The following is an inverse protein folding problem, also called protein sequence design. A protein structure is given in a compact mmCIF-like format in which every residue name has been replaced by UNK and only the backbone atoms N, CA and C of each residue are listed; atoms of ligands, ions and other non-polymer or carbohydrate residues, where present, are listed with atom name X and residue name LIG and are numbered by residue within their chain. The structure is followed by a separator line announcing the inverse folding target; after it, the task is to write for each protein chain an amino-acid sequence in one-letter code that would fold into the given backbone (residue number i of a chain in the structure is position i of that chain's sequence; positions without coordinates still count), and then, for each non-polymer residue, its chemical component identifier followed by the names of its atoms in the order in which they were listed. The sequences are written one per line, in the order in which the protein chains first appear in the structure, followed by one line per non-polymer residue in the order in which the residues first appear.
data_IF_542210741573
#
_entry.id   IF_542210741573
#
_cell.length_a   1.000
_cell.length_b   1.000
_cell.length_c   1.000
_cell.angle_alpha   90.00
_cell.angle_beta   90.00
_cell.angle_gamma   90.00
#
_symmetry.space_group_name_H-M   'P 1'
#
loop_
_entity.id
_entity.type
_entity.pdbx_description
1 polymer ?
#
# COMPACT_ATOMS: atom_id res chain seq x y z
N UNK A 1 2.91 1.32 22.58
CA UNK A 1 2.07 2.01 21.99
C UNK A 1 0.91 1.59 21.67
N UNK A 2 0.00 2.07 21.36
CA UNK A 2 -0.89 1.61 20.96
C UNK A 2 -1.58 1.91 19.43
N UNK A 3 -1.64 0.85 18.60
CA UNK A 3 -2.23 0.89 17.42
C UNK A 3 -3.65 0.62 17.14
N UNK A 4 -4.35 1.04 16.68
CA UNK A 4 -6.02 1.38 16.67
C UNK A 4 -6.38 1.87 14.85
N UNK A 5 -5.42 2.32 13.96
CA UNK A 5 -6.22 3.27 13.58
C UNK A 5 -5.22 2.92 12.08
N UNK A 6 -5.62 2.11 10.50
CA UNK A 6 -5.39 2.50 9.73
C UNK A 6 -5.86 3.25 8.54
N UNK A 7 -5.22 3.44 7.54
CA UNK A 7 -5.59 3.98 5.70
C UNK A 7 -4.89 2.57 4.84
N UNK A 8 -6.07 2.49 3.98
CA UNK A 8 -5.86 1.32 3.03
C UNK A 8 -6.07 2.01 1.62
N UNK A 9 -4.48 2.32 0.98
CA UNK A 9 -4.29 2.91 -0.25
C UNK A 9 -3.88 1.44 -1.26
N UNK A 10 -4.20 1.97 -2.74
CA UNK A 10 -4.34 1.08 -3.13
C UNK A 10 -5.32 -0.45 -2.60
N UNK A 11 -6.52 0.47 -2.26
CA UNK A 11 -7.19 -0.66 -1.14
C UNK A 11 -8.34 -1.87 -2.23
N UNK A 12 -7.88 -1.38 -3.60
CA UNK A 12 -9.00 -2.12 -4.66
C UNK A 12 -10.66 -3.00 -3.76
N UNK A 13 -10.92 -3.99 -3.14
CA UNK A 13 -11.98 -4.49 -3.07
C UNK A 13 -12.21 -4.29 -1.29
N UNK A 14 -10.94 -3.88 -0.75
CA UNK A 14 -10.78 -4.56 0.83
C UNK A 14 -10.59 -5.41 1.20
N UNK A 15 -9.52 -6.53 0.75
CA UNK A 15 -8.97 -7.21 1.49
C UNK A 15 -8.50 -7.58 2.75
N UNK A 16 -7.31 -6.08 2.22
CA UNK A 16 -6.90 -5.51 3.57
C UNK A 16 -7.06 -5.19 4.93
N UNK A 17 -7.87 -3.96 4.45
CA UNK A 17 -9.29 -3.54 5.17
C UNK A 17 -10.12 -4.81 6.26
N UNK A 18 -10.17 -5.78 5.65
CA UNK A 18 -10.78 -6.91 6.22
C UNK A 18 -10.02 -7.78 6.96
N UNK A 19 -8.93 -8.38 6.91
CA UNK A 19 -7.68 -8.46 7.76
C UNK A 19 -7.73 -7.62 8.93
N UNK A 20 -7.20 -6.35 8.71
CA UNK A 20 -7.16 -5.27 9.72
C UNK A 20 -8.03 -5.33 10.78
N UNK A 21 -9.71 -4.71 10.34
CA UNK A 21 -10.98 -4.66 10.87
C UNK A 21 -10.84 -6.06 11.89
N UNK A 22 -10.95 -7.09 11.88
CA UNK A 22 -10.67 -8.19 12.12
C UNK A 22 -9.84 -8.50 13.27
N UNK A 23 -8.53 -7.84 13.17
CA UNK A 23 -7.47 -7.50 14.02
C UNK A 23 -8.51 -6.46 15.34
N UNK A 24 -9.63 -5.86 14.84
CA UNK A 24 -9.84 -4.61 16.16
C UNK A 24 -9.16 -3.37 15.57
N UNK A 25 -8.52 -3.13 14.59
CA UNK A 25 -8.06 -1.68 14.02
C UNK A 25 -9.50 -0.76 13.51
N UNK A 26 -9.54 0.21 13.19
CA UNK A 26 -10.68 0.77 12.30
C UNK A 26 -9.77 1.89 11.05
N UNK A 27 -10.41 1.37 9.66
CA UNK A 27 -10.31 2.06 8.73
C UNK A 27 -10.56 3.69 9.18
N UNK A 28 -9.42 4.45 8.99
CA UNK A 28 -10.20 6.09 9.10
C UNK A 28 -10.06 6.72 7.39
N UNK A 29 -9.65 5.76 6.45
CA UNK A 29 -9.64 6.43 4.92
C UNK A 29 -9.03 5.40 3.83
N UNK A 30 -9.38 5.37 2.76
CA UNK A 30 -9.15 4.48 1.66
C UNK A 30 -8.50 5.06 0.53
N UNK A 31 -7.70 4.82 -0.84
CA UNK A 31 -7.59 5.67 -1.71
C UNK A 31 -7.33 4.50 -2.61
N UNK A 32 -8.21 4.50 -3.92
CA UNK A 32 -8.29 3.63 -4.92
C UNK A 32 -9.13 4.19 -6.42
N UNK A 33 -8.41 4.08 -7.48
CA UNK A 33 -8.91 4.95 -8.44
C UNK A 33 -9.92 4.01 -9.64
N UNK A 34 -10.35 2.46 -9.04
CA UNK A 34 -11.13 1.64 -9.96
C UNK A 34 -12.37 1.97 -9.68
N UNK A 35 -13.07 2.48 -10.17
CA UNK A 35 -14.52 2.47 -10.05
C UNK A 35 -15.23 1.04 -9.83
N UNK A 36 -14.41 0.35 -10.55
CA UNK A 36 -15.53 -1.16 -10.23
C UNK A 36 -14.99 -1.67 -8.72
N UNK A 37 -13.95 -1.53 -8.25
CA UNK A 37 -13.50 -2.09 -6.86
C UNK A 37 -14.07 -0.88 -5.87
N UNK A 38 -13.97 0.26 -6.05
CA UNK A 38 -14.79 1.19 -5.54
C UNK A 38 -16.05 0.74 -5.18
N UNK A 39 -17.05 0.36 -6.53
CA UNK A 39 -18.29 -0.05 -6.10
C UNK A 39 -18.85 -1.24 -4.99
N UNK A 40 -17.63 -2.17 -5.47
CA UNK A 40 -17.15 -3.45 -4.45
C UNK A 40 -17.43 -3.38 -3.05
N UNK A 41 -16.16 -2.55 -3.53
CA UNK A 41 -16.06 -1.97 -1.86
C UNK A 41 -17.09 -1.31 -0.52
N UNK A 42 -17.75 -0.87 -1.53
CA UNK A 42 -18.96 0.16 -0.48
C UNK A 42 -19.90 -0.67 -0.43
N UNK A 43 -20.27 -1.98 -1.46
CA UNK A 43 -21.26 -2.80 -0.83
C UNK A 43 -20.73 -4.08 -0.04
N UNK A 44 -19.48 -4.15 0.71
CA UNK A 44 -18.71 -5.17 1.31
C UNK A 44 -18.40 -3.76 2.92
N UNK A 45 -18.67 -2.85 2.58
CA UNK A 45 -18.31 -1.86 4.04
C UNK A 45 -19.39 -0.90 3.87
N UNK A 46 -20.46 -1.22 3.99
CA UNK A 46 -21.74 -0.42 3.29
C UNK A 46 -22.47 0.63 4.72
N UNK A 47 -21.99 0.21 6.09
CA UNK A 47 -21.72 1.09 7.29
C UNK A 47 -20.60 1.96 7.37
N UNK A 48 -19.82 1.90 6.46
CA UNK A 48 -18.02 2.84 7.00
C UNK A 48 -18.70 4.22 6.26
N UNK A 49 -17.98 4.83 7.21
CA UNK A 49 -18.02 6.57 7.56
C UNK A 49 -16.86 7.29 6.73
N UNK A 50 -15.57 6.03 6.47
CA UNK A 50 -14.42 6.85 5.69
C UNK A 50 -14.74 7.31 4.43
N UNK A 51 -13.77 7.84 4.15
CA UNK A 51 -13.40 8.81 2.68
C UNK A 51 -12.42 8.03 1.62
N UNK A 52 -12.99 7.23 0.21
CA UNK A 52 -12.47 7.09 -0.86
C UNK A 52 -11.51 8.43 -1.26
N UNK A 53 -10.42 8.31 -1.19
CA UNK A 53 -9.34 10.01 -1.63
C UNK A 53 -8.93 9.37 -3.29
N UNK A 54 -9.71 8.61 -3.55
CA UNK A 54 -9.36 8.34 -5.16
C UNK A 54 -7.86 8.29 -5.26
N UNK A 55 -7.05 8.97 -6.45
CA UNK A 55 -6.01 9.08 -6.73
C UNK A 55 -5.02 9.44 -5.83
N UNK A 56 -4.34 8.18 -5.49
CA UNK A 56 -2.85 8.73 -4.21
C UNK A 56 -1.63 9.74 -4.49
N UNK A 57 -1.61 9.63 -6.31
CA UNK A 57 -0.53 10.66 -6.66
C UNK A 57 -1.14 12.22 -6.21
N UNK A 58 -2.02 12.16 -6.26
CA UNK A 58 -2.45 13.54 -5.63
C UNK A 58 -3.39 13.95 -4.38
N UNK A 59 -2.81 12.90 -3.78
CA UNK A 59 -3.75 12.89 -2.51
C UNK A 59 -2.71 13.99 -1.60
N UNK A 60 -3.43 15.18 -1.09
CA UNK A 60 -2.83 16.35 0.19
C UNK A 60 -2.42 15.52 1.08
N UNK A 61 -1.39 14.99 1.78
CA UNK A 61 -1.17 14.53 2.82
C UNK A 61 -1.74 15.39 4.56
N UNK A 62 -2.24 16.66 4.06
CA UNK A 62 -2.85 17.56 4.84
C UNK A 62 -4.38 17.20 4.82
N UNK A 63 -4.70 16.75 3.99
CA UNK A 63 -6.43 16.47 3.43
C UNK A 63 -6.81 15.39 4.36
N UNK A 64 -5.80 14.45 4.60
CA UNK A 64 -6.03 13.23 5.19
C UNK A 64 -5.53 13.15 6.70
N UNK A 65 -6.88 11.79 7.08
CA UNK A 65 -6.72 11.71 8.65
C UNK A 65 -4.68 11.13 9.21
N UNK A 66 -5.11 11.15 10.36
CA UNK A 66 -3.49 10.70 10.78
C UNK A 66 -4.04 9.24 10.73
N UNK A 67 -3.28 8.55 11.32
CA UNK A 67 -3.39 6.66 10.90
C UNK A 67 -2.40 6.01 11.48
N UNK A 68 -1.79 4.87 12.74
CA UNK A 68 -0.84 4.15 12.97
C UNK A 68 -0.53 3.73 11.72
N UNK A 69 -1.25 2.80 11.35
CA UNK A 69 -0.97 1.45 10.15
C UNK A 69 -0.94 2.31 8.30
N UNK A 70 -0.28 2.27 7.72
CA UNK A 70 -0.20 1.96 6.06
C UNK A 70 -0.57 0.48 5.55
N UNK A 71 -1.72 0.87 4.87
CA UNK A 71 -1.65 -0.58 4.21
C UNK A 71 -1.76 -0.41 2.92
N UNK A 72 -0.90 -0.70 1.90
CA UNK A 72 -1.09 -1.59 0.22
C UNK A 72 -0.82 -2.02 -0.39
N UNK A 73 -1.45 -2.82 -1.10
CA UNK A 73 -1.10 -3.95 -2.19
C UNK A 73 -1.00 -3.47 -3.35
N UNK A 74 0.05 -2.54 -3.66
CA UNK A 74 0.52 -1.81 -4.97
C UNK A 74 1.03 -2.38 -5.88
N UNK A 75 0.45 -1.83 -7.25
CA UNK A 75 0.37 -3.13 -8.70
C UNK A 75 1.85 -3.07 -9.40
N UNK A 76 1.92 -4.18 -9.16
CA UNK A 76 3.15 -5.00 -9.89
C UNK A 76 3.63 -4.45 -10.98
N UNK A 77 2.68 -4.41 -11.57
CA UNK A 77 2.79 -4.34 -13.45
C UNK A 77 4.30 -3.66 -13.99
N UNK A 78 4.66 -3.02 -13.44
CA UNK A 78 5.93 -1.90 -14.19
C UNK A 78 7.04 -0.97 -13.50
N UNK A 79 7.99 -2.58 -12.84
CA UNK A 79 9.28 -2.34 -12.37
C UNK A 79 10.26 -2.07 -13.72
N UNK A 80 10.07 -2.12 -14.89
CA UNK A 80 10.61 -2.31 -15.52
C UNK A 80 11.55 -1.29 -16.19
N UNK A 81 11.50 -0.04 -15.72
CA UNK A 81 12.30 1.51 -16.14
C UNK A 81 12.38 2.09 -14.62
N UNK A 82 13.43 1.49 -13.82
CA UNK A 82 13.52 2.40 -12.50
C UNK A 82 15.31 2.84 -12.80
N UNK A 83 15.94 2.86 -13.70
CA UNK A 83 16.94 3.21 -13.82
C UNK A 83 17.59 3.99 -15.18
N UNK A 84 17.36 5.31 -14.89
CA UNK A 84 17.47 6.59 -15.72
C UNK A 84 16.56 7.77 -15.30
N UNK A 85 17.73 8.68 -15.09
CA UNK A 85 17.00 10.32 -14.90
C UNK A 85 16.59 10.57 -16.54
N UNK A 86 15.35 11.07 -16.50
CA UNK A 86 14.72 11.64 -17.45
C UNK A 86 13.57 10.61 -18.08
N UNK A 87 12.40 10.81 -17.76
CA UNK A 87 11.39 10.37 -18.49
C UNK A 87 10.81 9.35 -17.92
N UNK A 88 9.84 8.89 -17.27
CA UNK A 88 9.22 7.38 -16.87
C UNK A 88 8.02 7.41 -17.82
N UNK A 89 7.94 6.35 -19.11
CA UNK A 89 7.28 5.91 -19.78
C UNK A 89 6.37 5.04 -19.32
N UNK A 90 6.33 4.85 -17.74
CA UNK A 90 5.00 4.24 -17.19
C UNK A 90 4.80 4.65 -15.79
N UNK A 91 3.74 5.52 -15.82
CA UNK A 91 3.42 6.40 -13.98
C UNK A 91 2.72 5.24 -13.51
N UNK A 92 2.76 3.87 -13.59
CA UNK A 92 2.44 2.62 -12.94
C UNK A 92 3.51 2.55 -11.98
N UNK A 93 4.57 2.84 -12.03
CA UNK A 93 5.70 1.76 -11.75
C UNK A 93 6.63 2.95 -10.38
N UNK A 94 5.50 4.56 -10.04
CA UNK A 94 5.93 5.33 -9.28
C UNK A 94 5.11 5.16 -8.14
N UNK A 95 3.96 4.07 -8.34
CA UNK A 95 3.01 3.93 -7.03
C UNK A 95 3.80 3.85 -5.22
N UNK A 96 4.78 3.00 -5.22
CA UNK A 96 5.62 3.19 -4.35
C UNK A 96 6.15 3.96 -4.19
N UNK A 97 7.05 4.66 -4.65
CA UNK A 97 7.72 6.10 -4.39
C UNK A 97 6.59 7.65 -3.78
N UNK A 98 5.15 7.48 -4.43
CA UNK A 98 4.43 8.35 -3.61
C UNK A 98 3.66 7.61 -2.27
N UNK A 99 3.46 6.08 -2.09
CA UNK A 99 3.82 5.62 -0.90
C UNK A 99 4.01 6.21 0.11
N UNK A 100 5.67 5.90 -0.16
CA UNK A 100 6.93 6.46 0.61
C UNK A 100 6.85 7.83 0.95
N UNK A 101 6.35 8.71 -0.17
CA UNK A 101 6.67 10.07 0.20
C UNK A 101 5.24 10.80 1.17
N UNK A 102 3.86 9.87 1.33
CA UNK A 102 2.90 9.66 1.99
C UNK A 102 3.26 9.25 3.31
N UNK A 103 4.48 8.40 3.85
CA UNK A 103 4.72 7.80 4.42
C UNK A 103 6.11 8.35 5.33
N UNK A 104 6.59 8.90 4.85
CA UNK A 104 7.71 9.93 5.39
C UNK A 104 7.12 11.41 5.79
N UNK A 105 5.69 11.82 5.21
CA UNK A 105 4.69 12.76 5.85
C UNK A 105 3.82 12.71 6.96
N UNK A 106 3.12 11.79 6.79
CA UNK A 106 2.31 10.91 8.09
C UNK A 106 3.05 10.13 8.70
N UNK A 107 4.16 10.14 9.16
CA UNK A 107 4.96 8.60 9.73
C UNK A 107 3.99 7.90 10.79
N UNK A 108 3.32 7.11 9.66
CA UNK A 108 2.57 5.85 10.40
C UNK A 108 3.60 4.99 11.31
N UNK A 109 2.69 4.77 12.44
CA UNK A 109 3.85 3.69 13.40
C UNK A 109 4.34 2.52 12.67
N UNK A 110 3.22 1.92 11.79
CA UNK A 110 3.89 0.92 10.91
C UNK A 110 3.16 0.95 9.30
N UNK A 111 3.77 0.26 8.85
CA UNK A 111 3.03 0.11 7.22
C UNK A 111 3.05 -1.78 6.87
N UNK A 112 1.99 -2.03 5.98
CA UNK A 112 2.30 -3.76 5.55
C UNK A 112 2.44 -3.46 3.68
N UNK A 113 3.02 -3.40 2.85
CA UNK A 113 3.18 -3.63 1.99
C UNK A 113 3.03 -5.09 1.26
N UNK A 114 2.18 -5.19 0.37
CA UNK A 114 2.15 -6.72 -0.25
C UNK A 114 2.32 -6.45 -1.96
N UNK A 115 3.43 -7.25 -2.62
CA UNK A 115 3.55 -7.44 -4.12
C UNK A 115 3.81 -8.96 -4.17
N UNK A 116 3.51 -9.28 -5.35
CA UNK A 116 4.05 -10.14 -5.65
C UNK A 116 5.34 -11.17 -5.62
N UNK A 117 5.99 -12.08 -5.36
CA UNK A 117 7.20 -12.87 -5.56
C UNK A 117 8.38 -12.28 -6.42
N UNK A 118 7.59 -11.96 -8.14
CA UNK A 118 8.55 -11.72 -8.91
C UNK A 118 9.17 -10.10 -8.41
N UNK A 119 8.96 -9.30 -7.54
CA UNK A 119 9.28 -8.49 -7.25
C UNK A 119 10.82 -8.88 -6.80
N UNK A 120 10.90 -9.61 -5.97
CA UNK A 120 12.62 -9.86 -5.37
C UNK A 120 13.57 -9.92 -6.48
N UNK A 121 12.86 -10.82 -7.58
CA UNK A 121 14.49 -10.79 -8.67
C UNK A 121 13.90 -10.60 -9.60
N UNK A 122 13.08 -9.06 -9.72
CA UNK A 122 13.07 -8.00 -10.88
C UNK A 122 14.23 -7.10 -10.88
N UNK A 123 14.82 -6.79 -12.14
CA UNK A 123 15.69 -5.87 -12.46
C UNK A 123 17.05 -6.62 -11.73
N UNK A 124 16.91 -8.21 -11.44
CA UNK A 124 18.67 -8.92 -10.62
C UNK A 124 18.80 -8.58 -9.42
N UNK A 125 16.96 -8.36 -8.61
CA UNK A 125 16.92 -7.84 -7.38
C UNK A 125 17.24 -5.97 -7.25
N UNK A 126 17.65 -5.45 -8.30
CA UNK A 126 17.80 -4.54 -7.80
C UNK A 126 16.99 -3.39 -7.42
N UNK A 127 15.50 -3.68 -7.84
CA UNK A 127 14.12 -3.19 -7.70
C UNK A 127 13.96 -3.20 -6.06
N UNK A 128 13.96 -4.66 -5.81
CA UNK A 128 13.40 -4.78 -4.29
C UNK A 128 14.52 -4.27 -3.72
N UNK A 129 16.11 -3.89 -3.74
CA UNK A 129 16.64 -3.49 -2.90
C UNK A 129 16.69 -2.02 -2.83
N UNK A 130 16.66 -1.42 -4.07
CA UNK A 130 16.39 0.39 -4.11
C UNK A 130 15.01 0.38 -2.98
N UNK A 131 13.91 -0.46 -3.49
CA UNK A 131 12.95 0.08 -2.52
C UNK A 131 13.43 -0.26 -0.99
N UNK A 132 13.80 -1.25 -0.33
CA UNK A 132 14.21 -1.48 0.76
C UNK A 132 14.91 -0.14 1.31
N UNK A 133 15.99 -0.14 0.89
CA UNK A 133 17.01 0.97 1.23
C UNK A 133 16.55 1.93 0.86
N UNK A 134 15.35 2.84 0.60
CA UNK A 134 14.91 3.95 0.48
C UNK A 134 13.13 3.70 1.64
N UNK A 135 12.65 2.59 2.02
CA UNK A 135 12.26 2.50 3.29
C UNK A 135 12.59 2.65 4.84
N UNK A 136 14.12 1.95 4.39
CA UNK A 136 14.82 2.15 5.64
C UNK A 136 15.74 3.64 5.80
N UNK A 137 15.89 4.52 5.02
CA UNK A 137 16.35 5.83 4.57
C UNK A 137 15.21 6.73 5.33
N UNK A 138 13.76 6.39 5.21
CA UNK A 138 12.68 6.88 5.65
C UNK A 138 12.57 6.66 7.15
N UNK A 139 13.10 6.08 7.91
CA UNK A 139 13.62 5.82 9.39
C UNK A 139 12.73 4.07 9.14
N UNK A 140 11.99 3.37 8.71
CA UNK A 140 11.89 2.25 9.41
C UNK A 140 12.41 0.83 9.40
N UNK A 141 12.19 0.18 10.46
CA UNK A 141 13.12 -1.05 10.64
C UNK A 141 12.18 -1.74 9.43
N UNK A 142 12.55 -2.66 8.47
CA UNK A 142 12.52 -3.76 7.46
C UNK A 142 12.08 -5.26 7.69
N UNK A 143 10.92 -5.46 7.38
CA UNK A 143 10.95 -7.10 7.63
C UNK A 143 10.28 -7.65 6.17
N UNK A 144 10.80 -8.27 5.83
CA UNK A 144 10.23 -8.82 5.00
C UNK A 144 9.89 -10.50 4.52
N UNK A 145 9.19 -11.22 3.75
CA UNK A 145 8.85 -13.12 3.83
C UNK A 145 8.03 -13.15 2.35
N UNK A 146 8.48 -13.94 1.39
CA UNK A 146 7.61 -14.56 0.48
C UNK A 146 6.69 -15.62 1.93
N UNK A 147 5.41 -15.61 1.08
CA UNK A 147 4.02 -16.24 1.92
C UNK A 147 3.33 -16.75 1.25
N UNK A 148 2.91 -18.38 1.30
CA UNK A 148 2.06 -19.33 0.34
C UNK A 148 0.90 -19.33 1.28
N UNK A 149 -0.63 -18.82 0.40
CA UNK A 149 -1.81 -18.84 1.14
C UNK A 149 -2.09 -19.93 1.29
N UNK A 150 -1.59 -21.30 0.97
CA UNK A 150 -1.73 -22.85 1.51
C UNK A 150 -1.78 -22.75 2.76
N UNK A 151 -0.60 -22.03 3.19
CA UNK A 151 -0.04 -22.47 4.39
C UNK A 151 -0.73 -21.63 5.94
N UNK A 152 -1.40 -20.82 5.30
CA UNK A 152 -2.26 -19.94 6.23
C UNK A 152 -3.90 -20.72 5.88
N UNK A 153 -4.11 -21.78 5.60
CA UNK A 153 -5.57 -21.98 5.32
C UNK A 153 -6.39 -22.05 4.20
N UNK A 154 -6.16 -21.43 3.08
CA UNK A 154 -6.56 -20.73 2.22
C UNK A 154 -5.65 -21.58 0.59
N UNK A 155 -6.81 -21.94 0.13
CA UNK A 155 -6.56 -23.29 -0.96
C UNK A 155 -6.50 -22.50 -2.19
N UNK A 156 -5.35 -22.11 -2.62
CA UNK A 156 -4.91 -20.96 -3.85
C UNK A 156 -3.13 -20.87 -4.07
#
# INVERSE_FOLDING_TARGET
MEVNTFFDFCSGIGGGRLGLERCGLTCVGSSDTSRLANRTYDLLFDDKTDVNYGNLKRIDCNAIPDFDVMIAGFPCQTFSVIGRQEGTKDPRGQIIYHLIDILEKKKPKVFIFENVKGLMTHDKGKTFNDIIATLSKSGYSIYHKVLNSIDYGVPH
#
